data_IF_354637886339
#
_entry.id   IF_354637886339
#
_cell.length_a   1.000
_cell.length_b   1.000
_cell.length_c   1.000
_cell.angle_alpha   90.00
_cell.angle_beta   90.00
_cell.angle_gamma   90.00
#
_symmetry.space_group_name_H-M   'P 1'
#
loop_
_entity.id
_entity.type
_entity.pdbx_description
1 polymer ?
#
# COMPACT_ATOMS: atom_id res chain seq x y z
N UNK A 1 0.84 8.39 -75.38
CA UNK A 1 1.58 7.07 -76.23
C UNK A 1 3.27 6.96 -75.59
N UNK A 2 3.87 6.77 -74.86
CA UNK A 2 4.89 5.80 -74.51
C UNK A 2 5.55 4.81 -73.64
N UNK A 3 5.39 3.83 -73.50
CA UNK A 3 5.32 3.15 -72.56
C UNK A 3 7.20 2.55 -72.80
N UNK A 4 7.13 1.67 -71.76
CA UNK A 4 8.03 0.52 -71.07
C UNK A 4 9.40 1.07 -70.64
N UNK A 5 9.90 1.31 -69.22
CA UNK A 5 10.60 -0.17 -68.70
C UNK A 5 10.85 -0.20 -67.73
N UNK A 6 10.61 -1.48 -67.07
CA UNK A 6 11.04 -1.81 -65.95
C UNK A 6 12.51 -1.94 -65.88
N UNK A 7 13.09 -1.99 -64.93
CA UNK A 7 14.68 -2.38 -64.25
C UNK A 7 14.84 -2.95 -63.02
N UNK A 8 14.66 -4.12 -62.44
CA UNK A 8 14.61 -5.14 -61.72
C UNK A 8 16.60 -4.54 -60.94
N UNK A 9 16.78 -3.67 -60.19
CA UNK A 9 18.26 -4.10 -59.42
C UNK A 9 18.28 -4.95 -58.34
N UNK A 10 18.81 -5.92 -58.75
CA UNK A 10 19.26 -6.80 -57.99
C UNK A 10 21.04 -6.47 -57.23
N UNK A 11 20.97 -5.80 -55.99
CA UNK A 11 21.86 -5.60 -55.20
C UNK A 11 22.46 -7.20 -54.18
N UNK A 12 23.05 -7.40 -54.06
CA UNK A 12 23.77 -8.10 -53.38
C UNK A 12 24.05 -7.44 -51.85
N UNK A 13 23.24 -7.83 -50.67
CA UNK A 13 23.73 -7.25 -49.67
C UNK A 13 24.64 -8.34 -49.50
N UNK A 14 25.99 -7.93 -48.92
CA UNK A 14 26.68 -8.89 -47.88
C UNK A 14 26.62 -9.15 -46.87
N UNK A 15 26.38 -10.27 -46.39
CA UNK A 15 25.93 -10.85 -44.65
C UNK A 15 27.40 -10.33 -43.78
N UNK A 16 27.50 -9.65 -43.26
CA UNK A 16 28.51 -8.67 -41.98
C UNK A 16 28.24 -9.55 -40.88
N UNK A 17 28.57 -11.11 -40.61
CA UNK A 17 28.41 -11.59 -39.79
C UNK A 17 29.06 -10.52 -38.56
N UNK A 18 28.30 -9.72 -37.79
CA UNK A 18 28.87 -9.20 -36.91
C UNK A 18 28.92 -10.44 -35.93
N UNK A 19 30.15 -11.21 -35.12
CA UNK A 19 30.77 -12.10 -34.22
C UNK A 19 30.41 -10.87 -32.96
N UNK A 20 29.23 -11.22 -32.37
CA UNK A 20 29.07 -10.58 -31.16
C UNK A 20 29.85 -11.98 -30.15
N UNK A 21 30.91 -11.32 -29.47
CA UNK A 21 30.71 -12.76 -28.31
C UNK A 21 29.56 -12.65 -27.50
N UNK A 22 29.50 -13.87 -26.51
CA UNK A 22 28.55 -14.00 -25.53
C UNK A 22 28.92 -12.99 -24.30
N UNK A 23 29.26 -12.10 -24.07
CA UNK A 23 29.13 -11.12 -23.02
C UNK A 23 29.08 -12.18 -21.77
N UNK A 24 29.75 -13.37 -21.34
CA UNK A 24 29.51 -13.56 -20.09
C UNK A 24 29.11 -13.14 -18.72
N UNK A 25 28.07 -12.76 -18.44
CA UNK A 25 27.16 -12.50 -17.13
C UNK A 25 28.07 -13.11 -15.87
N UNK A 26 29.14 -12.77 -15.64
CA UNK A 26 30.07 -13.28 -14.08
C UNK A 26 29.02 -12.68 -12.70
N UNK A 27 28.07 -13.54 -12.76
CA UNK A 27 27.57 -13.52 -11.46
C UNK A 27 28.69 -13.68 -10.23
N UNK A 28 28.76 -12.40 -9.13
CA UNK A 28 29.38 -12.75 -8.34
C UNK A 28 29.24 -14.04 -7.26
N UNK A 29 30.03 -14.39 -6.57
CA UNK A 29 30.24 -15.56 -5.65
C UNK A 29 29.70 -15.30 -4.36
N UNK A 30 28.20 -15.98 -4.47
CA UNK A 30 27.61 -15.78 -3.38
C UNK A 30 28.07 -15.78 -1.91
N UNK A 31 28.47 -14.88 -1.33
CA UNK A 31 29.21 -15.43 -0.33
C UNK A 31 28.10 -15.82 1.25
N UNK A 32 28.36 -17.08 1.10
CA UNK A 32 27.64 -17.77 2.07
C UNK A 32 28.02 -17.57 3.86
N UNK A 33 27.06 -16.98 4.47
CA UNK A 33 27.12 -16.89 5.98
C UNK A 33 27.41 -17.82 6.42
N UNK A 34 28.84 -17.50 7.28
CA UNK A 34 29.12 -19.04 8.25
C UNK A 34 28.16 -19.46 8.87
N UNK A 35 28.11 -20.77 8.48
CA UNK A 35 27.01 -21.63 9.42
C UNK A 35 27.94 -21.69 10.79
N UNK A 36 27.59 -20.89 12.13
CA UNK A 36 27.71 -20.69 12.91
C UNK A 36 26.98 -22.42 14.15
N UNK A 37 27.65 -23.29 13.85
CA UNK A 37 27.50 -24.10 14.80
C UNK A 37 27.28 -24.26 16.27
N UNK A 38 25.97 -23.73 16.07
CA UNK A 38 25.89 -23.72 17.88
C UNK A 38 25.91 -24.76 18.80
N UNK A 39 26.73 -24.91 19.06
CA UNK A 39 27.29 -26.31 20.03
C UNK A 39 26.60 -25.53 21.47
N UNK A 40 25.35 -26.39 21.77
CA UNK A 40 24.40 -26.23 22.67
C UNK A 40 25.50 -27.07 24.06
N UNK A 41 26.15 -26.59 24.93
CA UNK A 41 26.53 -26.75 25.80
C UNK A 41 25.48 -26.54 27.00
N UNK A 42 25.09 -28.32 27.18
CA UNK A 42 24.33 -28.28 28.16
C UNK A 42 24.71 -28.04 29.52
N UNK A 43 24.31 -26.61 30.15
CA UNK A 43 24.48 -26.44 31.90
C UNK A 43 24.40 -27.22 32.10
N UNK A 44 23.96 -28.04 33.07
CA UNK A 44 23.40 -28.66 34.18
C UNK A 44 23.83 -27.42 35.46
N UNK A 45 22.68 -26.61 35.28
CA UNK A 45 22.12 -26.06 36.65
C UNK A 45 22.09 -27.01 38.06
N UNK A 46 23.18 -27.37 38.63
CA UNK A 46 22.92 -27.81 40.02
C UNK A 46 21.80 -27.11 41.25
N UNK A 47 21.08 -27.40 41.28
CA UNK A 47 19.75 -26.44 42.02
C UNK A 47 20.22 -26.70 43.31
N UNK A 48 21.18 -26.21 44.64
CA UNK A 48 21.28 -26.10 45.91
C UNK A 48 19.99 -25.69 46.25
N UNK A 49 19.19 -26.41 47.00
CA UNK A 49 18.21 -26.04 47.80
C UNK A 49 18.50 -25.59 48.86
N UNK A 50 18.55 -24.16 48.70
CA UNK A 50 18.98 -23.20 49.56
C UNK A 50 16.93 -23.54 50.50
N UNK A 51 16.69 -23.80 51.36
CA UNK A 51 15.67 -24.07 52.03
C UNK A 51 15.53 -22.37 52.72
N UNK A 52 15.15 -21.61 52.23
CA UNK A 52 14.95 -20.18 52.52
C UNK A 52 13.29 -20.36 52.57
N UNK A 53 12.67 -20.49 53.60
CA UNK A 53 11.20 -20.03 54.01
C UNK A 53 11.46 -18.67 53.34
N UNK A 54 10.38 -18.90 52.26
CA UNK A 54 9.61 -17.63 51.92
C UNK A 54 8.67 -17.19 52.32
N UNK A 55 9.15 -16.39 53.18
CA UNK A 55 8.27 -15.28 54.24
C UNK A 55 7.80 -14.88 52.80
N UNK A 56 7.00 -14.41 52.08
CA UNK A 56 5.89 -14.06 50.66
C UNK A 56 6.60 -12.27 51.58
N UNK A 57 6.90 -11.55 50.86
CA UNK A 57 7.36 -10.21 51.00
C UNK A 57 6.18 -9.33 50.55
N UNK A 58 5.43 -9.61 49.82
CA UNK A 58 4.91 -8.77 48.73
C UNK A 58 2.71 -8.57 48.94
N UNK A 59 2.62 -9.21 50.04
CA UNK A 59 1.43 -9.15 50.30
C UNK A 59 1.12 -8.28 51.34
N UNK A 60 -0.35 -7.10 50.83
CA UNK A 60 -0.86 -6.26 52.45
C UNK A 60 -0.85 -7.15 53.09
N UNK A 61 -1.14 -6.62 54.51
CA UNK A 61 -1.60 -7.17 56.11
C UNK A 61 -3.27 -7.52 55.48
N UNK A 62 -4.47 -6.83 54.96
CA UNK A 62 -5.62 -6.95 54.95
C UNK A 62 -5.68 -8.39 54.19
N UNK A 63 -4.47 -8.48 52.94
CA UNK A 63 -4.50 -10.27 52.37
C UNK A 63 -4.32 -11.44 53.25
N UNK A 64 -3.49 -11.27 54.34
CA UNK A 64 -3.13 -12.51 55.22
C UNK A 64 -4.21 -12.19 56.17
N UNK A 65 -4.93 -11.29 56.52
CA UNK A 65 -6.44 -11.39 57.10
C UNK A 65 -7.51 -12.04 56.52
N UNK A 66 -7.44 -12.12 55.67
CA UNK A 66 -8.74 -12.06 54.98
C UNK A 66 -8.20 -12.66 53.31
N UNK A 67 -8.15 -13.76 53.18
CA UNK A 67 -8.33 -14.25 51.83
C UNK A 67 -8.98 -13.53 50.47
N UNK A 68 -10.27 -13.25 51.59
CA UNK A 68 -11.14 -12.60 50.12
C UNK A 68 -10.92 -10.86 50.06
N UNK A 69 -9.70 -10.36 50.89
CA UNK A 69 -9.58 -8.90 51.02
C UNK A 69 -9.31 -8.42 48.98
N UNK A 70 -8.73 -9.82 48.22
CA UNK A 70 -7.88 -9.50 47.18
C UNK A 70 -9.28 -9.61 46.10
N UNK A 71 -10.69 -10.27 46.71
CA UNK A 71 -11.69 -10.59 45.54
C UNK A 71 -12.78 -8.99 44.90
N UNK A 72 -12.47 -7.90 45.59
CA UNK A 72 -12.88 -6.57 45.07
C UNK A 72 -11.76 -6.37 44.13
N UNK A 73 -10.66 -6.45 43.45
CA UNK A 73 -9.78 -6.35 42.55
C UNK A 73 -10.44 -7.62 41.37
N UNK A 74 -11.11 -8.81 41.29
CA UNK A 74 -11.44 -9.11 40.46
C UNK A 74 -12.64 -8.75 40.01
N UNK A 75 -13.46 -8.03 41.34
CA UNK A 75 -14.72 -7.07 40.33
C UNK A 75 -14.18 -5.84 39.50
N UNK A 76 -13.24 -4.98 39.71
CA UNK A 76 -12.68 -4.71 38.81
C UNK A 76 -12.72 -5.06 37.52
N UNK A 77 -14.14 -5.46 36.93
CA UNK A 77 -13.64 -5.71 35.08
C UNK A 77 -13.16 -5.13 34.37
N UNK A 78 -12.32 -5.12 33.71
CA UNK A 78 -12.14 -4.58 32.58
C UNK A 78 -13.27 -4.25 31.58
N UNK A 79 -13.75 -3.04 31.25
CA UNK A 79 -14.96 -2.46 30.20
C UNK A 79 -14.80 -3.68 29.34
N UNK A 80 -15.65 -4.27 28.76
CA UNK A 80 -15.38 -5.43 27.62
C UNK A 80 -15.03 -4.44 26.32
N UNK A 81 -14.21 -5.05 25.89
CA UNK A 81 -13.98 -4.62 24.65
C UNK A 81 -15.19 -4.34 23.24
N UNK A 82 -15.46 -2.84 23.04
CA UNK A 82 -16.60 -3.10 22.01
C UNK A 82 -16.59 -3.92 20.72
N UNK A 83 -17.51 -4.43 20.63
CA UNK A 83 -16.97 -5.83 19.42
C UNK A 83 -16.85 -4.92 18.30
N UNK A 84 -16.22 -4.78 17.17
CA UNK A 84 -15.97 -4.50 16.12
C UNK A 84 -15.61 -5.14 15.15
N UNK A 85 -16.10 -5.32 13.50
CA UNK A 85 -15.99 -6.10 12.60
C UNK A 85 -14.57 -5.08 11.99
N UNK A 86 -14.35 -5.89 11.21
CA UNK A 86 -12.76 -5.09 10.25
C UNK A 86 -13.36 -3.88 9.34
N UNK A 87 -14.34 -3.89 8.87
CA UNK A 87 -14.61 -2.98 8.40
C UNK A 87 -15.05 -1.71 9.55
N UNK A 88 -15.53 -1.54 10.38
CA UNK A 88 -15.49 -0.85 11.38
C UNK A 88 -14.20 -0.19 11.71
N UNK A 89 -13.17 -0.94 11.89
CA UNK A 89 -11.80 -0.89 12.28
C UNK A 89 -11.13 -0.04 11.49
N UNK A 90 -11.43 -0.29 10.32
CA UNK A 90 -10.51 0.26 9.05
C UNK A 90 -11.05 1.53 8.97
N UNK A 91 -12.57 1.70 9.04
CA UNK A 91 -13.30 3.11 9.02
C UNK A 91 -12.86 4.26 10.10
N UNK A 92 -12.85 3.71 11.22
CA UNK A 92 -12.52 4.03 12.57
C UNK A 92 -10.91 4.90 12.54
N UNK A 93 -10.09 3.68 11.70
CA UNK A 93 -9.06 4.25 11.37
C UNK A 93 -8.65 5.45 10.90
N UNK A 94 -9.61 5.41 9.83
CA UNK A 94 -9.20 6.52 9.12
C UNK A 94 -10.44 7.57 9.33
N UNK A 95 -11.21 7.84 10.24
CA UNK A 95 -11.73 8.75 10.31
C UNK A 95 -11.19 9.93 11.29
N UNK A 96 -11.27 11.08 11.17
CA UNK A 96 -11.39 12.36 11.77
C UNK A 96 -11.60 12.81 12.69
N UNK A 97 -11.73 13.55 13.82
CA UNK A 97 -12.20 14.33 14.74
C UNK A 97 -12.88 13.30 15.47
N UNK A 98 -12.92 11.92 16.02
CA UNK A 98 -13.80 11.65 16.65
C UNK A 98 -14.03 11.58 17.82
N UNK A 99 -14.65 11.88 18.88
CA UNK A 99 -14.46 11.93 20.46
C UNK A 99 -13.75 10.62 20.80
N UNK A 100 -13.12 11.36 22.02
CA UNK A 100 -12.48 9.71 22.51
C UNK A 100 -13.13 8.83 23.38
N UNK A 101 -13.11 8.00 23.41
CA UNK A 101 -13.52 6.71 23.25
C UNK A 101 -15.08 6.25 22.61
N UNK A 102 -14.72 6.88 21.61
CA UNK A 102 -16.27 6.72 20.64
C UNK A 102 -15.37 5.84 19.50
N UNK A 103 -16.22 4.20 19.30
CA UNK A 103 -16.17 3.38 18.45
C UNK A 103 -17.06 3.82 16.97
N UNK A 104 -16.54 3.65 16.00
CA UNK A 104 -17.29 3.60 15.07
C UNK A 104 -17.77 2.24 15.06
N UNK A 105 -19.56 2.60 14.73
CA UNK A 105 -20.66 1.35 14.70
C UNK A 105 -21.08 1.58 12.84
N UNK A 106 -22.17 0.54 12.51
CA UNK A 106 -23.23 0.58 11.64
C UNK A 106 -24.04 2.02 12.08
N UNK A 107 -24.14 2.69 11.08
CA UNK A 107 -25.48 3.72 11.00
C UNK A 107 -24.34 5.55 11.36
N UNK A 108 -23.43 5.18 11.72
CA UNK A 108 -22.80 6.34 12.14
C UNK A 108 -22.62 7.05 11.25
N UNK A 109 -22.77 8.69 11.02
CA UNK A 109 -22.01 9.10 10.60
C UNK A 109 -20.62 9.69 10.52
N UNK A 110 -19.55 9.46 9.95
CA UNK A 110 -18.51 10.04 10.25
C UNK A 110 -17.53 10.71 8.89
N UNK A 111 -16.27 11.46 9.22
CA UNK A 111 -15.57 12.00 8.32
C UNK A 111 -14.25 11.42 8.23
N UNK A 112 -14.19 11.34 6.94
CA UNK A 112 -13.07 10.37 6.74
C UNK A 112 -12.10 10.63 5.92
N UNK A 113 -10.61 10.51 6.07
CA UNK A 113 -9.41 10.96 5.02
C UNK A 113 -9.36 9.51 4.30
N UNK A 114 -9.79 8.90 3.34
CA UNK A 114 -9.18 8.41 2.68
C UNK A 114 -7.45 8.00 2.10
N UNK A 115 -7.01 6.29 2.55
CA UNK A 115 -5.54 6.39 1.77
C UNK A 115 -5.00 7.07 0.41
N UNK A 116 -6.32 6.07 -0.48
CA UNK A 116 -5.22 6.72 -1.65
C UNK A 116 -7.24 7.03 -2.46
N UNK A 117 -7.38 7.72 -3.63
CA UNK A 117 -8.08 7.56 -3.99
C UNK A 117 -8.12 7.44 -6.13
N UNK A 118 -8.86 6.67 -6.43
CA UNK A 118 -8.70 6.63 -7.90
C UNK A 118 -9.39 7.49 -8.79
N UNK A 119 -9.40 7.56 -9.45
CA UNK A 119 -10.34 8.25 -10.79
C UNK A 119 -10.09 8.01 -12.17
N UNK A 120 -11.22 7.42 -13.39
CA UNK A 120 -10.62 7.00 -14.33
C UNK A 120 -10.97 8.15 -15.64
N UNK A 121 -11.60 7.92 -16.65
CA UNK A 121 -11.83 8.54 -17.76
C UNK A 121 -12.61 9.54 -17.07
N UNK A 122 -13.42 9.75 -16.29
CA UNK A 122 -14.05 10.85 -15.21
C UNK A 122 -13.36 11.97 -14.75
N UNK A 123 -12.28 11.84 -14.51
CA UNK A 123 -11.32 12.99 -14.04
C UNK A 123 -11.12 14.34 -14.78
N UNK A 124 -11.73 13.88 -16.08
CA UNK A 124 -12.10 15.60 -16.35
C UNK A 124 -13.32 16.32 -16.42
N UNK A 125 -14.23 15.75 -16.34
CA UNK A 125 -15.24 16.21 -15.26
C UNK A 125 -15.07 16.65 -14.05
N UNK A 126 -14.49 15.64 -13.56
CA UNK A 126 -13.85 16.27 -11.83
C UNK A 126 -12.74 17.58 -11.69
N UNK A 127 -12.00 17.14 -12.55
CA UNK A 127 -10.71 18.13 -12.72
C UNK A 127 -11.59 19.96 -13.02
N UNK A 128 -12.27 19.93 -13.88
CA UNK A 128 -13.30 21.12 -14.25
C UNK A 128 -14.06 21.39 -12.91
N UNK A 129 -15.06 20.38 -11.98
CA UNK A 129 -15.51 20.84 -11.07
C UNK A 129 -14.36 21.59 -9.84
N UNK A 130 -13.22 20.93 -9.95
CA UNK A 130 -12.22 20.97 -8.94
C UNK A 130 -11.49 22.54 -9.23
N UNK A 131 -11.96 22.95 -10.17
CA UNK A 131 -11.48 24.71 -10.97
C UNK A 131 -12.54 25.00 -10.66
N UNK A 132 -13.44 25.07 -11.02
CA UNK A 132 -15.18 25.83 -10.78
C UNK A 132 -14.92 26.33 -9.08
N UNK A 133 -14.39 25.38 -8.87
CA UNK A 133 -15.10 25.90 -7.06
C UNK A 133 -13.78 26.69 -6.32
N UNK A 134 -12.78 26.99 -7.39
CA UNK A 134 -11.90 28.08 -7.08
C UNK A 134 -10.35 27.18 -6.56
N UNK A 135 -10.42 26.02 -6.77
CA UNK A 135 -9.25 25.25 -6.10
C UNK A 135 -8.25 25.83 -7.49
N UNK A 136 -7.14 25.40 -7.05
CA UNK A 136 -5.90 26.09 -8.18
C UNK A 136 -4.84 24.77 -7.39
N UNK A 137 -4.89 24.01 -6.12
CA UNK A 137 -3.70 22.88 -6.19
C UNK A 137 -4.47 21.48 -4.98
N UNK A 138 -3.96 20.53 -5.81
CA UNK A 138 -4.06 19.39 -4.67
C UNK A 138 -3.32 19.33 -3.65
N UNK A 139 -3.98 18.76 -2.72
CA UNK A 139 -3.92 19.15 -1.00
C UNK A 139 -2.30 17.79 -1.07
N UNK A 140 -2.69 16.81 -1.67
CA UNK A 140 -2.10 15.18 -1.50
C UNK A 140 -1.72 14.71 -2.66
N UNK A 141 -0.88 15.30 -3.72
CA UNK A 141 -0.78 14.48 -5.34
C UNK A 141 -0.37 12.68 -5.20
N UNK A 142 -0.31 12.21 -4.39
CA UNK A 142 0.74 11.30 -3.82
C UNK A 142 -0.75 10.02 -3.31
N UNK A 143 -1.67 11.08 -3.33
CA UNK A 143 -3.14 10.42 -2.62
C UNK A 143 -3.68 9.83 -3.99
N UNK A 144 -3.65 10.90 -5.06
CA UNK A 144 -4.19 10.52 -6.66
C UNK A 144 -4.08 9.89 -7.10
N UNK A 145 -4.43 8.90 -7.79
CA UNK A 145 -4.44 7.73 -9.12
C UNK A 145 -5.60 8.52 -10.71
N UNK A 146 -4.68 8.55 -11.51
CA UNK A 146 -5.69 8.88 -12.56
C UNK A 146 -5.59 7.73 -13.56
N UNK A 147 -6.43 7.32 -14.16
CA UNK A 147 -6.23 6.19 -15.34
C UNK A 147 -6.95 6.37 -16.42
N UNK A 148 -6.68 5.71 -17.52
CA UNK A 148 -7.44 5.61 -18.57
C UNK A 148 -7.88 4.47 -19.33
N UNK A 149 -9.12 4.07 -19.27
CA UNK A 149 -9.00 2.29 -19.35
C UNK A 149 -10.51 1.94 -19.60
N UNK A 150 -11.41 3.18 -19.66
CA UNK A 150 -13.07 3.03 -20.33
C UNK A 150 -13.19 3.02 -21.80
N UNK A 151 -12.77 3.95 -22.56
CA UNK A 151 -12.87 4.30 -23.88
C UNK A 151 -11.94 4.30 -24.73
N UNK A 152 -10.79 3.40 -24.45
CA UNK A 152 -9.73 3.25 -25.50
C UNK A 152 -9.86 3.32 -26.38
N UNK A 153 -10.85 2.96 -27.15
CA UNK A 153 -10.91 2.24 -28.52
C UNK A 153 -11.46 3.17 -29.25
N UNK A 154 -12.03 4.45 -28.65
CA UNK A 154 -12.57 5.63 -29.52
C UNK A 154 -11.73 6.83 -29.52
N UNK A 155 -10.93 6.51 -30.88
CA UNK A 155 -10.20 7.57 -31.38
C UNK A 155 -10.70 8.91 -32.02
N UNK A 156 -11.92 9.22 -31.95
CA UNK A 156 -12.39 10.43 -32.24
C UNK A 156 -11.82 11.40 -31.46
N UNK A 157 -11.56 12.67 -32.20
CA UNK A 157 -10.72 14.07 -31.91
C UNK A 157 -10.85 14.53 -30.40
N UNK A 158 -12.32 14.30 -30.53
CA UNK A 158 -13.55 15.01 -29.32
C UNK A 158 -12.73 14.28 -27.70
N UNK A 159 -12.99 12.73 -27.75
CA UNK A 159 -12.29 11.42 -27.05
C UNK A 159 -10.38 11.79 -26.93
N UNK A 160 -9.68 12.27 -27.63
CA UNK A 160 -8.16 12.42 -27.94
C UNK A 160 -7.98 13.62 -27.27
N UNK A 161 -8.75 14.84 -27.29
CA UNK A 161 -8.62 15.78 -26.72
C UNK A 161 -9.19 15.65 -25.27
N UNK A 162 -9.82 14.98 -24.58
CA UNK A 162 -10.37 15.05 -23.53
C UNK A 162 -9.18 14.28 -22.73
N UNK A 163 -8.15 12.78 -22.81
CA UNK A 163 -7.69 12.03 -22.69
C UNK A 163 -5.78 13.68 -22.81
N UNK A 164 -5.77 14.15 -23.52
CA UNK A 164 -4.62 15.07 -23.35
C UNK A 164 -4.65 16.05 -22.17
N UNK A 165 -6.10 16.77 -21.84
CA UNK A 165 -6.79 17.43 -21.05
C UNK A 165 -6.09 16.87 -19.37
N UNK A 166 -6.87 15.71 -19.72
CA UNK A 166 -6.65 14.94 -18.48
C UNK A 166 -5.27 14.64 -17.72
N UNK A 167 -4.25 13.94 -19.24
CA UNK A 167 -2.93 14.43 -18.94
C UNK A 167 -2.15 15.10 -18.37
N UNK A 168 -2.45 16.14 -18.99
CA UNK A 168 -1.75 18.22 -18.58
C UNK A 168 -2.53 18.28 -17.35
N UNK A 169 -3.69 17.99 -16.66
CA UNK A 169 -3.86 18.29 -15.89
C UNK A 169 -3.09 17.27 -14.47
N UNK A 170 -3.08 16.25 -14.99
CA UNK A 170 -2.31 15.63 -13.84
C UNK A 170 -0.86 15.37 -13.80
N UNK A 171 -0.44 16.41 -14.94
CA UNK A 171 1.31 16.68 -14.90
C UNK A 171 1.20 17.77 -14.25
N UNK A 172 0.44 18.84 -14.89
CA UNK A 172 0.51 19.98 -13.66
C UNK A 172 0.01 19.78 -12.03
N UNK A 173 -0.53 19.16 -11.63
CA UNK A 173 -0.87 18.83 -10.24
C UNK A 173 0.06 18.07 -9.93
N UNK A 174 0.73 17.21 -10.54
CA UNK A 174 1.77 16.25 -9.91
C UNK A 174 0.79 14.73 -9.33
N UNK A 175 0.11 14.38 -10.13
CA UNK A 175 -0.85 13.50 -9.79
C UNK A 175 0.15 12.17 -10.46
N UNK A 176 -0.30 10.58 -9.83
CA UNK A 176 0.25 9.85 -10.75
C UNK A 176 -0.83 9.08 -11.49
N UNK A 177 -0.23 9.21 -12.81
CA UNK A 177 -1.43 9.30 -14.16
C UNK A 177 -1.17 7.96 -15.00
N UNK A 178 -1.63 7.12 -15.67
CA UNK A 178 -1.56 6.06 -16.92
C UNK A 178 -2.51 6.33 -17.45
N UNK A 179 -1.59 6.20 -19.12
CA UNK A 179 -2.25 6.77 -20.15
C UNK A 179 -3.50 5.22 -20.38
N UNK A 180 -3.84 6.08 -21.83
CA UNK A 180 -4.88 4.75 -22.04
C UNK A 180 -3.85 3.89 -22.71
N UNK A 181 -4.36 2.43 -22.62
CA UNK A 181 -3.97 1.48 -22.93
C UNK A 181 -2.86 0.54 -22.42
N UNK A 182 -2.42 1.32 -21.34
CA UNK A 182 -1.74 0.78 -19.98
C UNK A 182 -2.64 -0.27 -19.01
N UNK A 183 -3.64 -0.63 -18.73
CA UNK A 183 -4.15 -1.94 -17.81
C UNK A 183 -5.09 -1.44 -17.65
N UNK A 184 -6.26 -2.08 -16.91
CA UNK A 184 -8.20 -1.30 -16.37
C UNK A 184 -7.62 -0.76 -14.95
N UNK A 185 -7.75 -0.05 -14.51
CA UNK A 185 -7.85 0.79 -13.59
C UNK A 185 -7.31 -0.28 -12.02
N UNK A 186 -8.67 -0.72 -11.80
CA UNK A 186 -8.58 -1.64 -10.63
C UNK A 186 -7.40 -2.60 -10.85
N UNK A 187 -6.79 -3.02 -11.72
CA UNK A 187 -5.47 -3.88 -12.18
C UNK A 187 -3.99 -3.08 -11.12
N UNK A 188 -3.85 -1.71 -12.04
CA UNK A 188 -2.87 -1.06 -11.50
C UNK A 188 -2.87 -0.70 -10.10
N UNK A 189 -3.92 -0.42 -9.73
CA UNK A 189 -3.89 -0.24 -8.17
C UNK A 189 -4.21 -1.46 -6.89
#
# INVERSE_FOLDING_TARGET
>A
MATIRLRRLLTSGSCLQLRTKPSAIRHPPRCAPPQTTLFSKTRLYSSTTVRRQAEAPDVFHSQIEDPNAASFLSSYKAPAPVPQTLTEKIIQKHSLGLPDGKYVQQSDYVTIAPHVVMTHDNSWPVALKFMSIGASKIHNPRQLVMTLDHDVQNKSEKNLKKYRQIEEFAKKQGVDFYPAGRDIGHQIM
#
